data_IF_805131930129
#
_entry.id   IF_805131930129
#
_cell.length_a   1.000
_cell.length_b   1.000
_cell.length_c   1.000
_cell.angle_alpha   90.00
_cell.angle_beta   90.00
_cell.angle_gamma   90.00
#
_symmetry.space_group_name_H-M   'P 1'
#
loop_
_entity.id
_entity.type
_entity.pdbx_description
1 polymer ?
#
# COMPACT_ATOMS: atom_id res chain seq x y z
N UNK A 1 9.63 -25.37 -7.12
CA UNK A 1 8.49 -24.41 -6.80
C UNK A 1 7.18 -24.75 -7.59
N UNK A 2 5.63 -24.61 -6.69
CA UNK A 2 4.95 -25.02 -7.30
C UNK A 2 3.90 -23.90 -7.76
N UNK A 3 2.83 -24.40 -8.48
CA UNK A 3 1.73 -23.61 -9.23
C UNK A 3 1.41 -22.90 -8.20
N UNK A 4 1.40 -22.59 -6.85
CA UNK A 4 0.78 -22.04 -5.50
C UNK A 4 1.67 -20.08 -5.55
N UNK A 5 2.45 -20.30 -5.92
CA UNK A 5 3.28 -19.07 -6.29
C UNK A 5 2.87 -18.15 -7.81
N UNK A 6 2.43 -18.68 -8.87
CA UNK A 6 1.98 -17.85 -9.08
C UNK A 6 0.63 -17.44 -9.22
N UNK A 7 0.16 -18.06 -8.52
CA UNK A 7 -1.49 -17.58 -8.04
C UNK A 7 -1.79 -16.99 -7.10
N UNK A 8 -0.35 -16.57 -6.20
CA UNK A 8 -0.50 -15.36 -5.17
C UNK A 8 -0.55 -13.50 -5.78
N UNK A 9 0.09 -13.75 -6.96
CA UNK A 9 0.58 -12.71 -7.49
C UNK A 9 -0.08 -12.01 -8.16
N UNK A 10 -1.54 -12.74 -8.40
CA UNK A 10 -2.82 -11.97 -9.14
C UNK A 10 -3.95 -11.60 -8.04
N UNK A 11 -3.59 -11.96 -7.01
CA UNK A 11 -4.21 -11.81 -5.44
C UNK A 11 -3.70 -10.37 -4.59
N UNK A 12 -2.42 -10.91 -4.55
CA UNK A 12 -1.77 -10.08 -3.46
C UNK A 12 -1.03 -9.18 -4.41
N UNK A 13 -1.82 -7.60 -4.07
CA UNK A 13 -1.09 -6.86 -5.17
C UNK A 13 0.73 -6.22 -4.39
N UNK A 14 0.22 -6.26 -2.89
CA UNK A 14 1.59 -5.48 -2.49
C UNK A 14 1.79 -5.58 -0.63
N UNK A 15 3.04 -6.25 -0.39
CA UNK A 15 3.39 -6.17 0.74
C UNK A 15 3.86 -5.02 1.55
N UNK A 16 3.34 -4.66 2.60
CA UNK A 16 3.47 -3.00 3.69
C UNK A 16 4.35 -3.80 5.08
N UNK A 17 5.42 -3.68 5.13
CA UNK A 17 5.64 -3.58 6.86
C UNK A 17 6.04 -1.92 7.39
N UNK A 18 5.15 -1.62 8.60
CA UNK A 18 5.75 -0.81 9.30
C UNK A 18 6.38 -0.76 10.89
N UNK A 19 6.70 0.28 11.41
CA UNK A 19 7.64 -0.11 11.89
C UNK A 19 7.40 1.43 13.38
N UNK A 20 6.86 1.49 14.63
CA UNK A 20 6.45 2.04 15.19
C UNK A 20 7.82 2.84 16.37
N UNK A 21 8.63 2.93 16.07
CA UNK A 21 9.47 3.64 17.50
C UNK A 21 9.84 5.13 17.86
N UNK A 22 10.00 5.54 19.75
CA UNK A 22 10.90 6.50 19.98
C UNK A 22 11.21 6.63 20.44
N UNK A 23 12.50 7.61 20.26
CA UNK A 23 14.20 7.45 21.10
C UNK A 23 13.63 7.74 22.85
N UNK A 24 14.83 6.99 23.58
CA UNK A 24 14.97 7.24 25.05
C UNK A 24 15.11 8.42 25.87
N UNK A 25 15.94 9.53 25.67
CA UNK A 25 16.04 10.41 25.74
C UNK A 25 15.38 11.66 25.06
N UNK A 26 14.30 11.62 24.05
CA UNK A 26 13.73 12.57 23.64
C UNK A 26 12.20 12.56 23.99
N UNK A 27 11.24 13.66 24.59
CA UNK A 27 10.04 13.68 24.71
C UNK A 27 9.63 13.50 23.65
N UNK A 28 8.01 12.52 23.87
CA UNK A 28 7.62 12.13 22.65
C UNK A 28 6.50 13.41 21.78
N UNK A 29 6.37 13.15 20.60
CA UNK A 29 5.85 14.06 19.65
C UNK A 29 4.46 15.49 20.13
N UNK A 30 3.59 14.70 20.73
CA UNK A 30 2.75 14.98 21.28
C UNK A 30 3.10 16.01 22.32
N UNK A 31 4.05 16.01 23.45
CA UNK A 31 4.51 16.76 24.81
C UNK A 31 5.79 17.72 23.61
N UNK A 32 6.45 17.35 22.69
CA UNK A 32 7.84 17.79 22.34
C UNK A 32 7.03 18.58 21.60
N UNK A 33 5.82 19.04 20.78
CA UNK A 33 4.83 20.28 20.19
C UNK A 33 5.01 21.26 21.30
N UNK A 34 4.96 20.93 22.79
CA UNK A 34 4.23 21.80 22.97
C UNK A 34 5.63 22.62 24.05
N UNK A 35 6.99 22.55 23.85
CA UNK A 35 8.18 22.43 24.14
C UNK A 35 8.88 23.81 23.57
N UNK A 36 9.29 25.14 23.89
CA UNK A 36 10.03 26.12 23.28
C UNK A 36 11.66 25.78 22.59
N UNK A 37 11.97 24.34 22.82
CA UNK A 37 13.43 24.11 21.88
C UNK A 37 12.89 23.19 21.39
N UNK A 38 11.44 22.61 20.68
CA UNK A 38 10.40 21.24 20.25
C UNK A 38 11.13 21.40 18.47
N UNK A 39 11.91 22.56 17.95
CA UNK A 39 12.47 22.40 16.38
C UNK A 39 13.95 22.28 16.79
N UNK A 40 14.22 22.66 17.67
CA UNK A 40 15.86 22.37 17.68
C UNK A 40 15.83 20.36 17.95
N UNK A 41 15.01 20.28 18.91
CA UNK A 41 15.16 18.20 19.16
C UNK A 41 14.69 17.93 18.06
N UNK A 42 13.79 18.09 17.30
CA UNK A 42 13.50 17.67 15.92
C UNK A 42 14.48 17.95 14.99
N UNK A 43 15.36 19.08 14.88
CA UNK A 43 16.35 18.90 13.78
C UNK A 43 17.57 18.43 14.12
N UNK A 44 17.44 17.60 15.68
CA UNK A 44 19.04 16.72 16.02
C UNK A 44 18.33 15.36 15.85
N UNK A 45 17.62 15.05 16.08
CA UNK A 45 16.85 13.22 15.63
C UNK A 45 17.13 13.49 13.99
N UNK A 46 16.43 14.57 13.52
CA UNK A 46 16.16 14.78 12.24
C UNK A 46 18.00 14.01 11.69
N UNK A 47 19.17 14.95 12.02
CA UNK A 47 20.19 14.71 11.46
C UNK A 47 20.93 13.48 12.09
N UNK A 48 20.58 12.78 13.28
CA UNK A 48 20.91 11.48 13.67
C UNK A 48 20.29 9.99 13.08
N UNK A 49 19.06 10.80 12.74
CA UNK A 49 18.52 9.45 11.60
C UNK A 49 18.53 9.86 10.27
N UNK A 50 19.32 10.79 9.82
CA UNK A 50 19.76 10.51 8.41
C UNK A 50 21.11 10.29 8.21
N UNK A 51 21.67 11.17 9.37
CA UNK A 51 23.14 10.31 9.24
C UNK A 51 23.25 8.76 9.60
N UNK A 52 22.50 7.92 10.80
CA UNK A 52 22.39 6.55 10.70
C UNK A 52 22.00 6.05 9.16
N UNK A 53 21.12 6.03 8.43
CA UNK A 53 20.54 5.98 7.05
C UNK A 53 21.54 6.09 6.34
N UNK A 54 22.33 7.14 5.85
CA UNK A 54 23.24 7.32 4.69
C UNK A 54 23.98 6.55 4.83
N UNK A 55 24.23 5.65 5.63
CA UNK A 55 25.54 4.43 5.66
C UNK A 55 24.78 3.01 5.03
N UNK A 56 23.09 3.23 5.08
CA UNK A 56 22.42 1.96 4.58
C UNK A 56 22.48 2.52 3.26
N UNK A 57 21.78 3.40 2.56
CA UNK A 57 21.39 3.92 1.18
C UNK A 57 21.33 5.64 0.99
N UNK A 58 20.67 6.36 -0.27
CA UNK A 58 20.72 7.16 -0.04
C UNK A 58 19.20 7.45 -0.21
N UNK A 59 18.62 8.43 0.68
CA UNK A 59 17.22 8.92 0.98
C UNK A 59 17.21 10.41 0.29
N UNK A 60 15.70 11.20 0.23
CA UNK A 60 15.64 12.70 -0.10
C UNK A 60 14.66 13.06 1.09
N UNK A 61 15.41 13.60 1.43
CA UNK A 61 14.42 14.39 3.11
C UNK A 61 13.47 15.20 2.61
N UNK A 62 12.37 15.10 2.76
CA UNK A 62 11.23 16.16 2.95
C UNK A 62 11.27 17.23 4.21
N UNK A 63 11.09 18.00 4.43
CA UNK A 63 10.96 18.94 5.83
C UNK A 63 9.25 19.71 5.45
N UNK A 64 8.64 19.15 6.35
CA UNK A 64 6.98 19.51 6.19
C UNK A 64 6.83 20.62 6.30
N UNK A 65 7.68 21.68 7.32
CA UNK A 65 7.61 23.42 6.94
C UNK A 65 7.70 23.89 5.79
N UNK A 66 8.07 23.96 4.91
CA UNK A 66 8.96 23.73 3.29
C UNK A 66 8.16 23.73 2.54
N UNK A 67 7.48 22.69 2.81
CA UNK A 67 6.32 21.71 1.19
C UNK A 67 4.91 21.95 1.00
N UNK A 68 5.12 22.18 -0.08
CA UNK A 68 4.10 22.85 -0.56
C UNK A 68 2.55 22.17 -0.59
N UNK A 69 1.38 22.60 -0.24
CA UNK A 69 0.21 21.43 -0.74
C UNK A 69 0.45 20.74 -1.54
N UNK A 70 0.48 21.04 -2.68
CA UNK A 70 0.21 20.32 -3.87
C UNK A 70 1.56 18.85 -3.87
N UNK A 71 2.79 19.25 -3.13
CA UNK A 71 3.69 18.33 -3.10
C UNK A 71 3.16 17.36 -2.00
N UNK A 72 3.01 17.99 -0.67
CA UNK A 72 2.30 16.86 0.54
C UNK A 72 0.94 16.31 -0.32
N UNK A 73 -0.18 16.90 -1.21
CA UNK A 73 -1.18 15.94 -1.22
C UNK A 73 -0.37 14.56 -2.18
N UNK A 74 0.58 14.71 -2.91
CA UNK A 74 1.51 14.09 -3.63
C UNK A 74 1.79 13.15 -3.15
N UNK A 75 2.68 13.14 -1.98
CA UNK A 75 3.61 12.46 -1.32
C UNK A 75 2.48 11.72 -0.50
N UNK A 76 1.25 12.01 -0.11
CA UNK A 76 -0.03 11.58 0.53
C UNK A 76 -0.47 9.94 -0.21
N UNK A 77 -1.26 10.58 -1.22
CA UNK A 77 -1.56 10.05 -2.05
C UNK A 77 -0.52 8.49 -2.79
N UNK A 78 0.65 8.76 -2.71
CA UNK A 78 2.07 7.87 -3.23
C UNK A 78 2.07 7.33 -1.93
N UNK A 79 1.21 6.78 -0.89
CA UNK A 79 1.37 6.19 0.43
C UNK A 79 2.88 6.45 1.39
N UNK A 80 3.75 7.83 0.77
CA UNK A 80 5.16 7.74 1.38
C UNK A 80 5.23 8.73 2.76
N UNK A 81 3.99 9.60 3.14
CA UNK A 81 3.67 10.15 4.27
C UNK A 81 2.34 10.08 4.78
N UNK A 82 1.82 10.16 6.18
CA UNK A 82 0.28 10.24 6.66
C UNK A 82 -0.15 11.19 6.77
N UNK A 83 -1.70 11.93 6.76
CA UNK A 83 -2.02 13.02 7.00
C UNK A 83 -1.77 13.44 7.94
N UNK A 84 -1.55 12.67 9.23
CA UNK A 84 -1.09 13.40 10.23
C UNK A 84 0.10 13.77 10.39
N UNK A 85 0.89 13.45 9.55
CA UNK A 85 2.30 14.07 9.40
C UNK A 85 2.48 15.45 9.25
N UNK A 86 1.33 15.84 8.44
CA UNK A 86 1.02 17.17 7.84
C UNK A 86 0.46 18.41 9.41
N UNK A 87 -0.19 17.73 10.41
CA UNK A 87 -0.26 18.31 11.93
C UNK A 87 0.71 18.57 12.40
N UNK A 88 2.02 17.94 11.89
CA UNK A 88 3.32 18.67 13.15
C UNK A 88 4.23 19.24 12.14
N UNK A 89 3.97 19.75 11.36
CA UNK A 89 4.58 20.53 10.23
C UNK A 89 5.84 21.33 10.72
N UNK A 90 5.95 22.17 11.46
CA UNK A 90 7.24 22.79 12.63
C UNK A 90 8.41 21.81 12.57
N UNK A 91 7.98 20.53 12.83
CA UNK A 91 9.17 19.54 13.57
C UNK A 91 8.89 18.37 12.61
N UNK A 92 7.83 17.76 11.70
CA UNK A 92 8.13 17.03 11.01
C UNK A 92 9.01 16.27 9.55
N UNK A 93 9.37 15.43 9.25
CA UNK A 93 10.23 15.46 7.96
C UNK A 93 10.12 14.10 7.85
N UNK A 94 10.26 13.54 6.34
CA UNK A 94 10.28 11.89 5.99
C UNK A 94 11.81 12.11 5.55
N UNK A 95 12.22 10.84 5.34
CA UNK A 95 13.25 10.39 4.85
C UNK A 95 12.35 9.37 3.29
N UNK A 96 12.74 9.55 1.89
CA UNK A 96 12.12 8.68 1.22
C UNK A 96 13.14 8.28 -0.03
N UNK A 97 13.36 6.85 0.00
CA UNK A 97 14.13 6.33 -1.02
C UNK A 97 13.90 6.83 -2.33
N UNK A 98 15.41 6.45 -3.36
CA UNK A 98 14.89 7.19 -4.30
C UNK A 98 13.83 5.93 -5.36
N UNK A 99 13.98 5.08 -4.71
CA UNK A 99 12.92 4.09 -5.56
C UNK A 99 11.54 4.15 -5.20
N UNK A 100 11.54 4.65 -3.86
CA UNK A 100 10.03 5.22 -3.08
C UNK A 100 9.21 3.92 -2.45
N UNK A 101 10.07 2.86 -2.15
CA UNK A 101 9.68 1.72 -1.23
C UNK A 101 9.85 2.06 0.35
N UNK A 102 10.87 2.83 0.26
CA UNK A 102 10.67 2.99 1.81
C UNK A 102 10.75 4.35 1.64
N UNK A 103 9.89 4.77 2.91
CA UNK A 103 9.89 5.83 3.67
C UNK A 103 9.87 5.76 5.91
N UNK A 104 10.06 6.94 5.82
CA UNK A 104 10.54 7.23 7.31
C UNK A 104 10.18 8.33 7.94
N UNK A 105 8.76 8.46 8.00
CA UNK A 105 8.68 9.70 8.90
C UNK A 105 8.76 9.88 9.93
N UNK A 106 9.48 11.29 10.47
CA UNK A 106 9.93 11.63 11.69
C UNK A 106 8.95 12.38 11.97
N UNK A 107 8.43 12.50 13.88
CA UNK A 107 7.44 13.39 14.72
C UNK A 107 6.43 13.47 14.19
N UNK A 108 5.85 12.29 13.65
CA UNK A 108 3.98 12.16 13.63
C UNK A 108 3.64 11.67 14.62
N UNK A 109 3.04 10.73 14.63
CA UNK A 109 2.64 10.31 16.14
C UNK A 109 3.72 9.73 17.35
N UNK A 110 4.66 9.18 16.59
CA UNK A 110 5.86 8.74 16.94
C UNK A 110 6.89 9.06 16.81
N UNK A 111 8.37 9.29 17.39
CA UNK A 111 9.52 10.05 17.07
C UNK A 111 9.74 9.05 15.43
N UNK A 112 9.61 8.10 15.10
CA UNK A 112 9.82 7.25 13.82
C UNK A 112 8.60 6.26 13.60
N UNK A 113 8.74 5.96 12.35
CA UNK A 113 7.44 5.46 11.59
C UNK A 113 8.21 5.14 10.65
N UNK A 114 8.76 3.96 10.88
CA UNK A 114 9.42 3.07 9.39
C UNK A 114 8.45 2.94 7.98
N UNK A 115 8.36 2.75 7.16
CA UNK A 115 7.66 2.20 6.12
C UNK A 115 8.29 1.35 5.37
N UNK A 116 8.45 -0.31 4.86
CA UNK A 116 8.84 -0.48 3.61
C UNK A 116 7.44 -1.13 2.90
N UNK A 117 7.99 -1.20 1.13
CA UNK A 117 6.92 -1.40 0.54
C UNK A 117 7.21 -2.78 -0.52
N UNK A 118 6.62 -3.12 -0.85
CA UNK A 118 7.02 -3.79 -1.85
C UNK A 118 5.70 -4.67 -2.86
N UNK A 119 5.95 -4.74 -3.83
CA UNK A 119 4.95 -5.50 -4.94
C UNK A 119 5.06 -7.10 -4.31
N UNK A 120 3.40 -7.68 -4.73
CA UNK A 120 3.60 -8.82 -4.61
C UNK A 120 3.17 -9.31 -3.07
N UNK A 121 3.75 -10.60 -2.65
CA UNK A 121 3.98 -11.24 -1.61
C UNK A 121 4.93 -11.73 -1.00
N UNK A 122 5.83 -11.01 -0.16
CA UNK A 122 6.83 -11.66 0.40
C UNK A 122 6.92 -10.97 2.10
N UNK A 123 6.23 -11.43 2.86
CA UNK A 123 6.60 -10.91 4.48
C UNK A 123 7.72 -10.90 4.90
N UNK A 124 8.45 -12.34 4.36
CA UNK A 124 9.68 -12.18 5.48
C UNK A 124 10.70 -11.52 4.99
N UNK A 125 10.86 -11.41 3.50
CA UNK A 125 12.26 -10.14 2.48
C UNK A 125 11.69 -9.07 3.28
N UNK A 126 10.37 -8.32 2.99
CA UNK A 126 9.97 -7.00 3.84
C UNK A 126 10.25 -6.88 5.21
N UNK A 127 10.09 -7.95 5.82
CA UNK A 127 10.93 -7.78 7.60
C UNK A 127 11.97 -7.59 7.31
N UNK A 128 12.98 -8.60 6.47
CA UNK A 128 14.62 -8.27 7.06
C UNK A 128 14.89 -7.47 6.14
N UNK A 129 14.30 -6.62 5.58
CA UNK A 129 14.41 -5.31 4.92
C UNK A 129 14.11 -4.00 6.10
N UNK A 130 13.30 -3.85 6.40
CA UNK A 130 13.11 -2.70 7.06
C UNK A 130 13.51 -3.01 8.49
N UNK A 131 13.86 -4.23 9.15
CA UNK A 131 14.75 -4.26 10.34
C UNK A 131 16.20 -3.97 10.31
N UNK A 132 16.83 -4.23 8.97
CA UNK A 132 17.86 -3.59 8.82
C UNK A 132 18.49 -1.89 8.63
N UNK A 133 16.75 -1.48 8.66
CA UNK A 133 17.00 0.10 8.67
C UNK A 133 16.65 0.66 10.19
N UNK A 134 16.03 -0.53 11.25
CA UNK A 134 15.78 -0.40 12.45
C UNK A 134 16.93 -0.45 12.90
N UNK A 135 17.61 -1.25 12.65
CA UNK A 135 18.60 -1.70 13.67
C UNK A 135 20.12 -0.54 13.40
N UNK A 136 19.63 -0.04 12.18
CA UNK A 136 20.98 0.82 11.74
C UNK A 136 20.34 2.42 12.45
N UNK A 137 19.38 2.34 12.96
CA UNK A 137 18.57 3.91 13.68
C UNK A 137 19.30 3.42 14.98
N UNK A 138 18.64 2.22 15.26
CA UNK A 138 18.78 2.13 16.67
C UNK A 138 20.53 1.82 17.55
N UNK A 139 21.33 1.54 16.24
CA UNK A 139 22.79 1.57 16.63
C UNK A 139 23.09 3.05 17.26
N UNK A 140 22.34 4.11 16.26
CA UNK A 140 22.93 4.65 16.25
C UNK A 140 22.26 6.00 17.72
N UNK A 141 21.01 5.86 17.73
CA UNK A 141 19.92 6.62 18.61
C UNK A 141 19.09 5.71 19.46
N UNK A 142 19.63 5.10 20.77
CA UNK A 142 19.08 4.30 21.70
C UNK A 142 17.24 4.17 21.78
N UNK A 143 16.02 3.65 21.40
CA UNK A 143 15.13 3.36 21.73
C UNK A 143 14.46 3.60 22.86
N UNK A 144 13.33 3.87 22.99
CA UNK A 144 12.31 4.09 24.24
C UNK A 144 11.73 2.49 24.04
N UNK A 145 12.61 1.17 25.51
CA UNK A 145 11.98 0.09 25.18
C UNK A 145 12.14 -0.23 26.72
N UNK A 146 11.31 -1.21 27.23
CA UNK A 146 10.97 -1.37 28.29
C UNK A 146 11.00 -3.44 28.03
N UNK A 147 11.53 -4.20 29.30
CA UNK A 147 11.41 -5.23 29.31
C UNK A 147 10.03 -6.05 29.26
N UNK A 148 9.43 -5.52 29.72
CA UNK A 148 8.08 -5.96 29.83
C UNK A 148 7.11 -5.75 28.58
N UNK A 149 7.29 -4.58 28.80
CA UNK A 149 6.11 -4.49 27.40
C UNK A 149 6.90 -4.26 25.84
N UNK A 150 7.63 -4.35 25.44
CA UNK A 150 9.02 -3.88 24.48
C UNK A 150 9.05 -2.48 24.23
N UNK A 151 8.64 -2.07 22.91
CA UNK A 151 8.81 -0.66 22.30
C UNK A 151 7.68 0.32 23.03
N UNK A 152 8.41 1.54 23.94
CA UNK A 152 7.19 2.19 24.07
C UNK A 152 6.57 2.87 22.81
N UNK A 153 5.29 3.08 22.50
CA UNK A 153 4.77 4.19 21.48
C UNK A 153 4.11 4.91 22.08
N UNK A 154 3.48 6.26 21.66
CA UNK A 154 2.56 7.21 22.10
C UNK A 154 1.28 6.68 21.65
N UNK A 155 0.83 5.55 21.32
CA UNK A 155 -0.39 4.90 20.88
C UNK A 155 -0.57 3.59 21.29
N UNK A 156 -0.97 3.49 22.19
CA UNK A 156 -0.98 2.13 22.77
C UNK A 156 -1.27 0.99 22.16
N UNK A 157 -2.22 0.85 20.84
CA UNK A 157 -1.89 -0.06 19.74
C UNK A 157 -0.89 -0.56 19.56
N UNK A 158 0.35 0.51 19.71
CA UNK A 158 1.74 -0.08 18.84
C UNK A 158 2.78 -0.60 19.79
N UNK A 159 1.98 -0.72 21.25
CA UNK A 159 3.18 -0.79 21.93
C UNK A 159 3.35 -2.52 21.88
N UNK A 160 4.90 -2.42 22.68
CA UNK A 160 5.38 -3.97 21.95
C UNK A 160 5.82 -4.19 20.91
N UNK A 161 5.69 -4.62 20.10
CA UNK A 161 6.76 -4.86 18.84
C UNK A 161 7.07 -3.62 17.58
N UNK A 162 5.86 -3.04 18.05
CA UNK A 162 5.68 -1.72 16.96
C UNK A 162 5.41 -1.87 15.53
N UNK A 163 5.60 -3.75 15.71
CA UNK A 163 5.26 -3.71 14.03
C UNK A 163 3.82 -4.25 13.44
N UNK A 164 3.19 -3.56 12.40
CA UNK A 164 2.21 -3.50 11.63
C UNK A 164 2.93 -4.32 10.01
N UNK A 165 2.59 -5.22 10.16
CA UNK A 165 2.68 -6.69 8.63
C UNK A 165 1.24 -6.71 7.95
N UNK A 166 1.30 -5.81 6.95
CA UNK A 166 0.30 -5.83 5.98
C UNK A 166 0.43 -6.31 4.65
N UNK A 167 -0.94 -6.61 4.09
CA UNK A 167 -0.72 -7.09 2.82
C UNK A 167 -2.07 -6.81 1.79
N UNK A 168 -2.34 -5.93 0.46
CA UNK A 168 -3.27 -5.31 -0.01
C UNK A 168 -3.33 -6.30 -0.73
N UNK A 169 -4.74 -6.88 -0.98
CA UNK A 169 -5.55 -7.55 -1.68
C UNK A 169 -6.23 -7.32 -2.31
N UNK A 170 -6.32 -8.29 -3.93
CA UNK A 170 -7.24 -7.86 -5.04
C UNK A 170 -8.47 -8.95 -5.00
N UNK A 171 -9.43 -8.45 -3.98
CA UNK A 171 -10.61 -9.48 -4.12
C UNK A 171 -12.05 -9.23 -4.65
N UNK A 172 -11.76 -8.83 -5.96
CA UNK A 172 -13.16 -9.08 -6.56
C UNK A 172 -14.18 -9.88 -6.45
N UNK A 173 -14.16 -11.12 -6.92
CA UNK A 173 -14.77 -12.51 -6.56
C UNK A 173 -15.38 -12.41 -5.02
N UNK A 174 -14.55 -12.56 -3.96
CA UNK A 174 -15.17 -12.60 -2.68
C UNK A 174 -16.23 -11.38 -2.66
N UNK A 175 -15.89 -10.06 -2.86
CA UNK A 175 -16.67 -8.98 -2.56
C UNK A 175 -17.36 -8.78 -2.87
N UNK A 176 -18.07 -8.82 -4.43
CA UNK A 176 -18.86 -8.82 -5.46
C UNK A 176 -20.22 -10.09 -5.29
N UNK A 177 -19.78 -11.35 -4.88
CA UNK A 177 -20.48 -12.48 -4.38
C UNK A 177 -20.98 -11.95 -2.83
N UNK A 178 -21.02 -11.58 -2.29
CA UNK A 178 -20.77 -10.95 -0.54
C UNK A 178 -20.14 -12.46 0.01
N UNK A 179 -19.19 -12.70 -0.03
CA UNK A 179 -18.41 -14.23 0.63
C UNK A 179 -17.83 -13.70 1.53
N UNK A 180 -17.38 -12.25 1.03
CA UNK A 180 -15.98 -11.13 2.02
C UNK A 180 -16.83 -10.78 3.34
N UNK A 181 -17.84 -10.24 3.58
CA UNK A 181 -18.31 -9.51 4.64
C UNK A 181 -19.14 -10.83 5.11
N UNK A 182 -19.61 -12.02 4.97
CA UNK A 182 -20.32 -13.07 5.32
C UNK A 182 -19.14 -13.85 6.01
N UNK A 183 -18.57 -14.28 5.83
CA UNK A 183 -17.45 -15.36 5.56
C UNK A 183 -15.78 -15.31 6.05
N UNK A 184 -15.79 -14.49 5.37
CA UNK A 184 -13.96 -13.73 5.76
C UNK A 184 -13.44 -12.58 7.24
N UNK A 185 -14.57 -11.51 6.98
CA UNK A 185 -14.57 -10.57 8.02
C UNK A 185 -14.47 -11.09 9.31
N UNK A 186 -15.64 -12.09 9.47
CA UNK A 186 -15.88 -12.45 10.87
C UNK A 186 -14.75 -13.67 11.56
N UNK A 187 -14.26 -14.24 10.29
CA UNK A 187 -13.41 -14.80 10.99
C UNK A 187 -11.41 -14.48 10.96
N UNK A 188 -11.70 -13.71 10.49
CA UNK A 188 -10.60 -12.44 10.70
C UNK A 188 -10.18 -12.10 12.18
N UNK A 189 -11.19 -11.11 12.04
CA UNK A 189 -11.60 -10.29 13.25
C UNK A 189 -11.12 -11.05 14.70
N UNK A 190 -11.92 -12.32 14.73
CA UNK A 190 -11.47 -13.36 15.86
C UNK A 190 -10.26 -14.01 16.04
N UNK A 191 -9.34 -13.78 15.45
CA UNK A 191 -8.19 -14.25 15.17
C UNK A 191 -6.94 -13.00 15.64
N UNK A 192 -7.31 -11.63 15.43
CA UNK A 192 -6.61 -10.45 16.20
C UNK A 192 -5.93 -9.90 14.35
N UNK A 193 -6.79 -10.07 13.62
CA UNK A 193 -6.58 -9.20 11.74
C UNK A 193 -7.79 -8.72 12.00
N UNK A 194 -7.16 -7.29 10.97
CA UNK A 194 -8.10 -6.17 10.79
C UNK A 194 -8.43 -6.27 9.18
N UNK A 195 -9.00 -5.78 8.55
CA UNK A 195 -9.65 -5.86 7.49
C UNK A 195 -10.42 -4.78 6.97
N UNK A 196 -9.47 -3.63 5.98
CA UNK A 196 -9.92 -2.70 5.63
C UNK A 196 -10.03 -2.02 4.37
N UNK A 197 -11.11 -1.99 3.72
CA UNK A 197 -11.29 -1.28 2.59
C UNK A 197 -10.20 -0.27 2.35
N UNK A 198 -9.69 0.68 1.27
CA UNK A 198 -8.80 1.38 0.68
C UNK A 198 -9.20 2.84 1.06
N UNK A 199 -10.08 2.94 1.39
CA UNK A 199 -11.42 4.42 1.72
C UNK A 199 -11.35 4.23 3.56
N UNK A 200 -11.11 3.30 4.41
CA UNK A 200 -11.25 3.33 5.74
C UNK A 200 -12.52 2.02 6.19
N UNK A 201 -12.76 2.10 7.77
CA UNK A 201 -13.66 0.91 7.86
C UNK A 201 -15.03 0.65 7.63
N UNK A 202 -15.84 2.10 7.01
CA UNK A 202 -16.86 1.80 6.66
C UNK A 202 -17.39 2.11 5.61
N UNK A 203 -16.28 2.08 4.59
CA UNK A 203 -15.96 2.46 3.26
C UNK A 203 -16.03 1.57 2.68
N UNK A 204 -17.16 0.95 1.38
CA UNK A 204 -16.87 0.15 0.30
C UNK A 204 -15.51 0.42 -0.60
N UNK A 205 -14.53 -1.07 -0.76
CA UNK A 205 -13.88 -1.11 -0.77
C UNK A 205 -13.68 -0.38 -2.55
N UNK A 206 -12.71 0.52 -2.80
CA UNK A 206 -12.47 0.86 -3.93
C UNK A 206 -11.76 0.27 -4.69
N UNK A 207 -12.11 -0.26 -5.72
CA UNK A 207 -11.50 -1.03 -6.71
C UNK A 207 -11.36 -2.52 -6.22
N UNK A 208 -11.95 -2.99 -5.13
CA UNK A 208 -12.06 -4.89 -5.05
C UNK A 208 -10.99 -4.82 -3.83
N UNK A 209 -9.80 -4.04 -3.65
CA UNK A 209 -8.92 -4.22 -2.90
C UNK A 209 -8.63 -3.54 -1.34
N UNK A 210 -8.20 -4.46 -0.54
CA UNK A 210 -8.52 -4.81 0.58
C UNK A 210 -7.07 -4.47 1.41
N UNK A 211 -7.00 -4.31 2.21
CA UNK A 211 -5.73 -4.09 3.39
C UNK A 211 -5.82 -5.43 4.39
N UNK A 212 -5.30 -6.38 4.37
CA UNK A 212 -5.16 -7.25 5.55
C UNK A 212 -3.92 -7.09 6.29
N UNK A 213 -4.19 -6.89 7.65
CA UNK A 213 -2.82 -6.80 8.90
C UNK A 213 -3.50 -7.18 10.39
N UNK A 214 -2.07 -7.38 10.76
CA UNK A 214 -2.21 -7.41 12.35
C UNK A 214 -2.83 -6.01 13.14
N UNK A 215 -4.09 -6.89 14.40
CA UNK A 215 -3.95 -5.73 15.22
C UNK A 215 -3.42 -5.56 16.60
N UNK A 216 -2.89 -6.54 16.74
CA UNK A 216 -2.12 -6.99 17.87
C UNK A 216 -0.61 -6.76 17.56
N UNK A 217 -0.07 -6.02 18.54
CA UNK A 217 1.39 -5.60 18.82
C UNK A 217 2.35 -6.29 20.26
N UNK A 218 1.51 -6.11 21.27
CA UNK A 218 1.52 -6.42 22.66
C UNK A 218 1.37 -8.02 22.91
N UNK A 219 2.32 -8.62 23.65
CA UNK A 219 2.37 -9.96 23.76
C UNK A 219 2.78 -10.78 22.97
N UNK A 220 2.86 -10.36 21.49
CA UNK A 220 3.14 -11.47 20.04
C UNK A 220 4.50 -10.97 19.78
N UNK A 221 5.47 -12.17 19.65
CA UNK A 221 6.60 -11.60 18.68
C UNK A 221 6.28 -11.34 17.32
N UNK A 222 7.39 -10.93 16.64
CA UNK A 222 7.47 -10.46 15.19
C UNK A 222 7.22 -11.78 14.33
N UNK A 223 7.89 -12.92 14.67
CA UNK A 223 7.79 -13.91 13.61
C UNK A 223 6.61 -14.90 13.93
N UNK A 224 5.35 -14.60 14.95
CA UNK A 224 4.32 -14.96 15.08
C UNK A 224 3.11 -14.05 14.62
N UNK A 225 3.60 -12.78 14.30
CA UNK A 225 3.21 -12.02 13.85
C UNK A 225 2.82 -12.13 12.64
N UNK A 226 4.06 -12.42 11.62
CA UNK A 226 4.42 -12.46 10.11
C UNK A 226 3.34 -13.58 9.71
N UNK A 227 4.05 -15.22 11.04
CA UNK A 227 3.14 -16.11 10.59
C UNK A 227 1.42 -16.53 10.63
N UNK A 228 1.07 -15.61 11.43
CA UNK A 228 -0.79 -15.24 11.42
C UNK A 228 -1.09 -14.40 10.34
N UNK A 229 -0.31 -13.56 10.06
CA UNK A 229 -0.71 -12.41 8.72
C UNK A 229 -0.66 -13.88 7.63
N UNK A 230 0.53 -14.19 7.42
CA UNK A 230 0.45 -15.29 5.81
C UNK A 230 -0.02 -16.14 6.14
N UNK A 231 -0.70 -16.87 7.25
CA UNK A 231 -1.65 -17.77 6.74
C UNK A 231 -3.37 -17.40 6.33
N UNK A 232 -3.22 -16.50 7.21
CA UNK A 232 -4.87 -15.34 6.83
C UNK A 232 -4.72 -14.84 5.55
N UNK A 233 -3.62 -14.77 4.84
CA UNK A 233 -3.42 -14.43 3.25
C UNK A 233 -3.76 -15.60 2.39
N UNK A 234 -2.79 -16.93 2.60
CA UNK A 234 -3.23 -18.11 2.33
C UNK A 234 -4.60 -18.36 2.04
N UNK A 235 -5.12 -18.31 3.11
CA UNK A 235 -6.69 -18.65 3.12
C UNK A 235 -7.42 -18.38 2.30
N UNK A 236 -7.11 -16.57 2.64
CA UNK A 236 -8.08 -15.57 1.57
C UNK A 236 -7.68 -16.35 -0.30
N UNK A 237 -6.43 -15.80 -0.48
CA UNK A 237 -6.14 -16.39 -1.66
C UNK A 237 -6.42 -17.19 -2.05
N UNK A 238 -6.71 -18.56 -1.53
CA UNK A 238 -7.34 -19.25 -2.13
C UNK A 238 -8.62 -19.80 -2.26
N UNK A 239 -9.58 -18.83 -1.11
CA UNK A 239 -11.15 -18.86 -1.53
C UNK A 239 -11.40 -17.44 -2.50
N UNK A 240 -10.46 -16.32 -2.86
CA UNK A 240 -10.60 -15.67 -3.70
C UNK A 240 -10.13 -16.51 -5.37
N UNK A 241 -9.22 -17.13 -5.16
CA UNK A 241 -9.35 -18.10 -6.59
C UNK A 241 -10.67 -19.25 -6.74
N UNK A 242 -11.18 -20.14 -5.67
CA UNK A 242 -12.12 -20.80 -6.07
C UNK A 242 -13.16 -20.32 -6.27
N UNK A 243 -13.50 -18.80 -5.65
CA UNK A 243 -15.11 -17.81 -6.23
C UNK A 243 -14.30 -17.08 -7.73
N UNK A 244 -13.21 -16.91 -7.83
CA UNK A 244 -13.27 -16.61 -9.42
C UNK A 244 -13.41 -17.17 -10.53
N UNK A 245 -12.79 -19.26 -10.10
CA UNK A 245 -12.98 -20.13 -10.79
C UNK A 245 -14.98 -20.44 -11.01
N UNK A 246 -15.59 -20.28 -9.87
CA UNK A 246 -16.74 -20.51 -10.25
C UNK A 246 -17.51 -19.36 -10.99
N UNK A 247 -16.96 -17.66 -10.40
CA UNK A 247 -17.59 -16.53 -11.78
C UNK A 247 -17.02 -17.06 -12.98
N UNK A 248 -16.09 -17.54 -13.19
CA UNK A 248 -15.86 -17.90 -14.71
C UNK A 248 -16.56 -18.76 -15.43
N UNK A 249 -16.81 -20.13 -14.22
CA UNK A 249 -18.32 -21.03 -14.80
C UNK A 249 -19.72 -20.91 -14.78
N UNK A 250 -19.63 -19.84 -14.13
CA UNK A 250 -21.50 -19.12 -14.26
C UNK A 250 -21.72 -17.89 -14.79
N UNK A 251 -20.34 -17.63 -14.93
CA UNK A 251 -20.46 -16.11 -15.17
C UNK A 251 -20.63 -15.83 -17.04
N UNK A 252 -20.36 -16.54 -17.85
CA UNK A 252 -20.61 -16.61 -19.31
C UNK A 252 -20.24 -15.38 -19.69
N UNK A 253 -21.03 -15.31 -21.30
CA UNK A 253 -20.64 -13.39 -21.97
C UNK A 253 -20.91 -12.38 -21.18
N UNK A 254 -21.96 -12.40 -20.33
CA UNK A 254 -21.83 -10.73 -19.26
C UNK A 254 -20.96 -10.47 -18.59
N UNK A 255 -20.25 -11.63 -18.28
CA UNK A 255 -18.67 -11.28 -17.43
C UNK A 255 -17.56 -10.50 -18.20
N UNK A 256 -17.61 -11.77 -18.98
CA UNK A 256 -16.30 -10.96 -19.94
C UNK A 256 -16.83 -9.85 -20.84
N UNK A 257 -18.34 -9.91 -21.41
CA UNK A 257 -19.15 -8.05 -22.02
C UNK A 257 -18.39 -7.17 -20.63
N UNK A 258 -18.36 -7.40 -19.71
CA UNK A 258 -18.29 -6.74 -18.54
C UNK A 258 -16.50 -5.63 -18.58
N UNK A 259 -15.38 -6.92 -18.49
CA UNK A 259 -14.24 -6.37 -19.06
C UNK A 259 -13.98 -6.04 -20.36
N UNK A 260 -14.77 -6.54 -21.54
CA UNK A 260 -14.16 -5.48 -22.69
C UNK A 260 -15.07 -4.33 -22.63
N UNK A 261 -16.06 -3.80 -22.21
CA UNK A 261 -16.48 -2.06 -21.76
C UNK A 261 -16.17 -1.71 -20.83
N UNK A 262 -15.03 -1.99 -20.02
CA UNK A 262 -14.36 -1.96 -19.06
C UNK A 262 -13.10 -1.28 -20.34
N UNK A 263 -12.57 -1.78 -20.75
CA UNK A 263 -11.72 -1.43 -21.86
C UNK A 263 -11.84 -0.92 -22.69
N UNK A 264 -12.97 -0.70 -23.20
CA UNK A 264 -13.39 -0.17 -24.36
C UNK A 264 -13.58 1.38 -24.13
N UNK A 265 -14.19 1.64 -22.26
CA UNK A 265 -13.94 2.91 -21.67
C UNK A 265 -12.95 3.32 -21.46
N UNK A 266 -11.96 2.71 -20.82
CA UNK A 266 -10.88 3.06 -20.45
C UNK A 266 -9.63 3.68 -21.28
N UNK A 267 -10.21 3.43 -22.71
CA UNK A 267 -9.28 3.47 -23.88
C UNK A 267 -9.40 4.59 -24.82
N UNK A 268 -11.24 5.03 -24.34
CA UNK A 268 -12.24 6.19 -25.45
C UNK A 268 -12.66 7.13 -25.04
N UNK A 269 -12.57 7.03 -23.63
CA UNK A 269 -13.71 8.12 -23.05
C UNK A 269 -12.69 9.29 -23.22
N UNK A 270 -13.25 10.41 -23.24
CA UNK A 270 -13.02 11.65 -23.17
C UNK A 270 -13.41 12.42 -21.64
N UNK A 271 -13.63 11.75 -21.27
CA UNK A 271 -13.87 12.19 -19.32
C UNK A 271 -13.71 11.06 -18.47
N UNK A 272 -12.79 11.45 -17.34
CA UNK A 272 -13.11 9.57 -16.65
C UNK A 272 -12.82 10.20 -15.15
N UNK A 273 -14.01 10.05 -13.81
CA UNK A 273 -14.40 10.43 -12.67
C UNK A 273 -13.10 9.13 -12.02
N UNK A 274 -12.74 9.80 -11.13
CA UNK A 274 -11.59 8.65 -10.26
C UNK A 274 -12.69 7.81 -9.94
N UNK A 275 -13.89 7.88 -9.66
CA UNK A 275 -14.27 6.89 -8.78
C UNK A 275 -14.84 5.37 -9.84
N UNK A 276 -15.28 6.41 -11.03
CA UNK A 276 -15.35 5.77 -12.33
C UNK A 276 -14.45 4.51 -12.97
N UNK A 277 -13.10 4.98 -12.72
CA UNK A 277 -11.88 4.98 -13.42
C UNK A 277 -11.48 3.69 -12.82
N UNK A 278 -11.80 3.85 -10.67
CA UNK A 278 -11.46 2.62 -10.13
C UNK A 278 -12.32 1.59 -10.26
N UNK A 279 -13.39 1.74 -10.58
CA UNK A 279 -14.27 0.62 -11.20
C UNK A 279 -13.74 -0.33 -12.42
N UNK A 280 -14.04 0.26 -13.22
CA UNK A 280 -13.10 -0.36 -14.71
C UNK A 280 -12.01 -0.67 -14.58
N UNK A 281 -10.91 0.26 -13.48
CA UNK A 281 -9.63 -1.09 -13.79
C UNK A 281 -9.94 -1.77 -12.69
N UNK A 282 -10.82 -2.26 -11.32
CA UNK A 282 -10.99 -3.40 -11.29
C UNK A 282 -11.94 -4.37 -12.40
N UNK A 283 -12.36 -4.01 -12.74
CA UNK A 283 -12.85 -4.85 -14.20
C UNK A 283 -12.52 -5.42 -15.18
N UNK A 284 -11.10 -4.63 -15.05
CA UNK A 284 -10.49 -5.09 -16.98
C UNK A 284 -9.00 -5.66 -15.54
N UNK A 285 -8.63 -5.92 -13.86
CA UNK A 285 -8.11 -6.85 -13.29
C UNK A 285 -8.92 -7.92 -13.36
N UNK A 286 -9.95 -7.92 -13.55
CA UNK A 286 -10.76 -9.02 -13.23
C UNK A 286 -10.75 -9.80 -14.20
N UNK A 287 -10.63 -9.15 -15.67
CA UNK A 287 -10.88 -9.66 -17.13
C UNK A 287 -9.29 -10.46 -17.22
N UNK A 288 -8.49 -9.49 -16.59
CA UNK A 288 -7.08 -10.24 -17.15
C UNK A 288 -6.71 -11.51 -16.25
N UNK A 289 -7.11 -11.70 -14.67
CA UNK A 289 -7.10 -12.28 -13.89
C UNK A 289 -8.02 -13.93 -14.18
N UNK A 290 -9.26 -13.66 -14.96
CA UNK A 290 -9.91 -14.46 -15.52
C UNK A 290 -9.68 -15.34 -17.09
N UNK A 291 -8.40 -14.56 -17.85
CA UNK A 291 -7.86 -14.92 -18.83
C UNK A 291 -8.58 -14.35 -19.77
N UNK A 292 -9.14 -13.53 -19.68
CA UNK A 292 -10.29 -12.55 -21.24
C UNK A 292 -9.73 -11.69 -21.74
N UNK A 293 -8.42 -11.69 -22.02
CA UNK A 293 -7.58 -10.78 -22.54
C UNK A 293 -5.96 -11.29 -23.09
N UNK A 294 -5.34 -11.11 -23.48
CA UNK A 294 -4.28 -11.43 -24.12
C UNK A 294 -3.40 -10.38 -24.90
N UNK A 295 -2.31 -10.48 -25.71
CA UNK A 295 -1.53 -10.02 -26.54
C UNK A 295 -1.49 -9.87 -27.64
N UNK A 296 -0.80 -9.23 -28.78
CA UNK A 296 -0.43 -9.81 -29.83
C UNK A 296 0.79 -10.86 -29.64
N UNK A 297 1.27 -11.40 -28.97
CA UNK A 297 2.33 -12.19 -29.04
C UNK A 297 1.44 -13.59 -28.74
N UNK A 298 1.89 -14.55 -29.61
CA UNK A 298 2.35 -15.84 -29.30
C UNK A 298 1.81 -16.48 -27.81
N UNK A 299 0.91 -17.03 -27.56
CA UNK A 299 0.81 -17.65 -26.18
C UNK A 299 1.49 -18.57 -25.68
N UNK A 300 2.55 -19.35 -26.76
CA UNK A 300 3.51 -19.92 -26.13
C UNK A 300 4.85 -19.05 -26.01
N UNK A 301 4.89 -18.07 -26.50
CA UNK A 301 6.29 -17.58 -26.03
C UNK A 301 5.69 -15.96 -25.16
N UNK A 302 4.54 -16.09 -24.80
CA UNK A 302 4.57 -15.32 -23.26
C UNK A 302 4.89 -15.65 -22.07
N UNK A 303 5.66 -14.65 -21.57
CA UNK A 303 6.11 -14.61 -19.99
C UNK A 303 5.08 -15.08 -19.22
N UNK A 304 5.42 -15.99 -18.26
CA UNK A 304 4.60 -16.25 -17.15
C UNK A 304 3.88 -15.34 -16.13
N UNK A 305 5.00 -14.08 -16.03
CA UNK A 305 4.04 -13.22 -15.30
C UNK A 305 3.61 -12.29 -16.18
N UNK A 306 3.13 -12.54 -17.55
CA UNK A 306 2.66 -11.38 -18.01
C UNK A 306 1.11 -10.40 -17.36
N UNK A 307 0.22 -11.83 -17.36
CA UNK A 307 -0.84 -11.36 -16.39
C UNK A 307 -0.67 -10.92 -14.68
N UNK A 308 0.39 -10.95 -14.18
CA UNK A 308 0.80 -10.04 -12.73
C UNK A 308 1.44 -8.69 -13.37
N UNK A 309 2.07 -8.79 -14.46
CA UNK A 309 2.92 -7.46 -15.22
C UNK A 309 1.98 -6.38 -15.29
N UNK A 310 1.03 -6.99 -15.85
CA UNK A 310 -0.48 -6.20 -16.48
C UNK A 310 -1.03 -5.46 -15.28
N UNK A 311 -1.45 -6.54 -14.66
CA UNK A 311 -2.24 -5.83 -12.88
C UNK A 311 -1.29 -5.40 -12.22
N UNK A 312 0.14 -5.20 -12.11
CA UNK A 312 1.07 -4.31 -11.55
C UNK A 312 0.80 -2.86 -12.59
N UNK A 313 0.91 -3.04 -13.67
CA UNK A 313 0.77 -1.38 -14.28
C UNK A 313 -0.53 -0.81 -13.80
N UNK A 314 -1.56 -1.64 -14.04
CA UNK A 314 -2.56 -0.98 -13.68
C UNK A 314 -2.98 -1.02 -12.05
N UNK A 315 -2.18 -1.26 -10.61
CA UNK A 315 -1.89 -0.68 -9.42
C UNK A 315 -1.46 0.59 -9.54
N UNK A 316 0.16 0.43 -10.29
CA UNK A 316 0.87 1.93 -10.21
C UNK A 316 0.31 2.98 -11.20
N UNK A 317 -0.66 2.89 -12.33
CA UNK A 317 -1.86 3.49 -12.97
C UNK A 317 -2.86 4.10 -11.98
N UNK A 318 -3.68 3.26 -10.95
CA UNK A 318 -4.72 3.77 -10.18
C UNK A 318 -3.89 4.33 -8.85
N UNK A 319 -2.37 4.46 -8.58
CA UNK A 319 -1.61 5.41 -7.90
C UNK A 319 -1.41 6.55 -8.50
N UNK A 320 -1.31 6.57 -9.53
CA UNK A 320 -0.54 7.89 -10.35
C UNK A 320 -2.27 9.13 -10.53
N UNK A 321 -3.23 8.15 -10.77
CA UNK A 321 -4.48 8.92 -11.48
C UNK A 321 -5.16 9.29 -9.93
N UNK A 322 -4.79 9.43 -9.34
CA UNK A 322 -5.49 10.06 -8.29
C UNK A 322 -5.26 11.83 -7.84
N UNK A 323 -6.00 12.35 -7.44
CA UNK A 323 -6.47 13.63 -7.74
C UNK A 323 -5.00 14.61 -7.66
N UNK A 324 -4.29 14.80 -7.03
CA UNK A 324 -2.63 15.11 -6.57
C UNK A 324 -1.73 14.86 -8.00
N UNK A 325 -1.82 13.55 -7.98
CA UNK A 325 -1.30 13.14 -9.38
C UNK A 325 -1.68 13.66 -10.47
N UNK A 326 -2.98 13.76 -10.76
CA UNK A 326 -3.39 13.98 -12.30
C UNK A 326 -3.16 15.65 -12.39
N UNK A 327 -3.46 16.34 -11.28
CA UNK A 327 -2.90 18.01 -11.42
C UNK A 327 -1.31 18.08 -11.20
N UNK A 328 -0.68 17.25 -11.43
CA UNK A 328 0.54 17.17 -11.55
C UNK A 328 1.13 17.10 -12.66
N UNK A 329 0.70 16.67 -13.75
CA UNK A 329 0.20 16.28 -15.06
C UNK A 329 -0.22 16.86 -15.89
N UNK A 330 -1.26 18.12 -15.63
CA UNK A 330 -1.85 18.62 -16.04
C UNK A 330 -1.22 20.22 -16.26
N UNK A 331 -1.88 21.29 -17.24
CA UNK A 331 -2.26 22.78 -17.06
C UNK A 331 -3.42 22.80 -16.27
N UNK A 332 -3.38 24.16 -15.59
CA UNK A 332 -4.02 24.17 -14.26
C UNK A 332 -6.03 24.71 -15.29
N UNK A 333 -5.60 24.76 -15.95
CA UNK A 333 -6.90 25.35 -16.99
C UNK A 333 -8.08 23.79 -16.85
N UNK A 334 -6.87 22.74 -17.50
CA UNK A 334 -7.74 21.57 -17.89
C UNK A 334 -8.62 20.67 -16.80
N UNK A 335 -9.72 20.29 -16.75
CA UNK A 335 -10.55 19.55 -16.20
C UNK A 335 -9.97 18.07 -15.39
N UNK A 336 -9.11 17.64 -14.24
CA UNK A 336 -8.68 16.52 -13.63
C UNK A 336 -9.43 15.50 -14.92
N UNK A 337 -10.75 15.33 -14.76
CA UNK A 337 -11.52 13.81 -15.43
C UNK A 337 -11.04 14.14 -16.72
N UNK A 338 -10.50 15.09 -17.64
CA UNK A 338 -10.12 14.98 -18.80
C UNK A 338 -8.86 14.72 -19.16
N UNK A 339 -7.99 15.16 -18.18
CA UNK A 339 -6.42 14.75 -17.92
C UNK A 339 -6.32 13.14 -17.55
N UNK A 340 -7.34 12.67 -16.70
CA UNK A 340 -7.25 11.19 -16.32
C UNK A 340 -7.27 10.35 -17.42
N UNK A 341 -8.90 10.56 -18.09
CA UNK A 341 -8.78 10.40 -19.08
C UNK A 341 -7.48 9.78 -20.55
N UNK A 342 -7.26 10.66 -20.93
CA UNK A 342 -6.14 11.50 -21.65
C UNK A 342 -4.76 10.26 -20.91
N UNK A 343 -4.57 10.29 -20.12
CA UNK A 343 -3.21 9.79 -19.55
C UNK A 343 -3.63 8.37 -19.40
N UNK A 344 -4.52 7.68 -18.76
CA UNK A 344 -4.92 6.50 -18.53
C UNK A 344 -5.38 6.13 -20.24
N UNK A 345 -6.27 6.48 -21.05
CA UNK A 345 -6.29 5.94 -22.48
C UNK A 345 -5.10 5.47 -23.12
N UNK A 346 -4.23 6.57 -22.49
CA UNK A 346 -2.20 6.22 -23.54
C UNK A 346 -1.57 5.47 -22.57
N UNK A 347 -1.82 4.96 -21.49
CA UNK A 347 -0.98 3.45 -20.65
C UNK A 347 -1.95 2.71 -21.14
N UNK A 348 -3.56 2.57 -21.41
CA UNK A 348 -4.05 1.34 -21.07
C UNK A 348 -3.73 0.79 -22.91
N UNK A 349 -4.24 1.43 -23.99
CA UNK A 349 -3.61 1.49 -25.20
C UNK A 349 -1.96 0.86 -25.49
N UNK A 350 -0.99 1.40 -24.67
CA UNK A 350 0.04 0.98 -24.65
C UNK A 350 0.58 -0.75 -23.87
N UNK A 351 -0.79 -0.88 -23.41
CA UNK A 351 -0.76 -2.28 -23.10
C UNK A 351 -1.06 -3.95 -23.95
N UNK A 352 -1.20 -2.83 -25.28
CA UNK A 352 -1.99 -3.93 -25.90
C UNK A 352 -2.53 -5.23 -25.93
N UNK A 353 -3.63 -5.07 -25.08
CA UNK A 353 -4.50 -5.97 -24.70
C UNK A 353 -5.45 -6.07 -25.85
N UNK A 354 -5.98 -7.08 -26.17
CA UNK A 354 -6.66 -7.91 -26.96
C UNK A 354 -7.87 -8.88 -26.76
N UNK A 355 -8.72 -9.17 -26.45
CA UNK A 355 -9.81 -9.48 -26.34
C UNK A 355 -10.06 -11.07 -26.71
N UNK A 356 -10.23 -12.23 -25.98
CA UNK A 356 -10.33 -13.73 -26.53
C UNK A 356 -11.80 -13.89 -26.07
#
# INVERSE_FOLDING_TARGET
MSAISESYECVASSTRIRLARNFADFPFPGRLMRDAHAVEQALEMERLVTEALSKVEEFTLYKMRGLSEERAALLVEQNLISRDLLRHRPIASALVSHDKIISIMLNEEDHVREQYFMQGFDLAKAYERIMGLDDAIGESIPFAYDETFGYLTACPTNVGTGMRASVMLFLPALSRRGVLAKRVLPALTGKGLTVRGTMGEDSGAEGDLFQVSNERTLGMPEEEILSLVEQAISTIVEMELLERARMRAEGGVPLKDRAARAYGILTHCCTLGEGEFMRYVSDLKLGLALGYFCDDEPCETRPSDWTETKMWQLDELSVAMRPAGVRSLGAPDAGEDVIRAENVSKVIRGMRLELI
#
